data_IF_958423393895
#
_entry.id   IF_958423393895
#
_cell.length_a   1.000
_cell.length_b   1.000
_cell.length_c   1.000
_cell.angle_alpha   90.00
_cell.angle_beta   90.00
_cell.angle_gamma   90.00
#
_symmetry.space_group_name_H-M   'P 1'
#
loop_
_entity.id
_entity.type
_entity.pdbx_description
1 polymer ?
#
# COMPACT_ATOMS: atom_id res chain seq x y z
N UNK A 1 -15.95 -37.44 -59.08
CA UNK A 1 -14.43 -36.58 -59.72
C UNK A 1 -14.19 -35.69 -58.71
N UNK A 2 -12.81 -36.19 -57.86
CA UNK A 2 -12.17 -35.69 -57.03
C UNK A 2 -11.11 -34.76 -57.41
N UNK A 3 -10.89 -33.59 -56.34
CA UNK A 3 -9.88 -33.11 -56.28
C UNK A 3 -9.55 -32.55 -55.19
N UNK A 4 -7.74 -32.98 -54.57
CA UNK A 4 -7.35 -32.83 -53.45
C UNK A 4 -6.60 -31.98 -53.48
N UNK A 5 -6.50 -31.06 -52.18
CA UNK A 5 -5.33 -30.04 -52.19
C UNK A 5 -4.44 -30.47 -50.88
N UNK A 6 -3.17 -29.90 -51.71
CA UNK A 6 -2.37 -30.34 -50.43
C UNK A 6 -1.93 -29.17 -49.62
N UNK A 7 -1.40 -29.91 -48.41
CA UNK A 7 -0.82 -29.21 -47.41
C UNK A 7 0.48 -28.92 -47.20
N UNK A 8 0.87 -27.68 -47.28
CA UNK A 8 2.24 -27.09 -47.05
C UNK A 8 2.34 -26.57 -45.18
N UNK A 9 3.35 -28.08 -45.15
CA UNK A 9 4.34 -27.96 -43.93
C UNK A 9 5.32 -26.86 -44.19
N UNK A 10 5.50 -25.77 -43.46
CA UNK A 10 6.45 -25.00 -43.59
C UNK A 10 7.41 -25.53 -42.10
N UNK A 11 8.32 -25.46 -42.42
CA UNK A 11 9.59 -25.96 -41.46
C UNK A 11 10.41 -24.45 -41.17
N UNK A 12 10.32 -24.33 -40.30
CA UNK A 12 10.62 -23.45 -39.58
C UNK A 12 12.41 -23.53 -38.83
N UNK A 13 13.68 -23.28 -39.51
CA UNK A 13 15.02 -24.18 -38.87
C UNK A 13 15.64 -23.65 -37.81
N UNK A 14 16.06 -24.01 -36.67
CA UNK A 14 16.99 -23.81 -35.58
C UNK A 14 18.53 -22.91 -36.43
N UNK A 15 18.49 -21.58 -35.94
CA UNK A 15 20.26 -21.14 -35.81
C UNK A 15 20.70 -21.29 -34.40
N UNK A 16 21.49 -21.79 -33.74
CA UNK A 16 22.16 -21.59 -32.68
C UNK A 16 23.58 -21.33 -33.53
N UNK A 17 24.16 -20.07 -32.89
CA UNK A 17 24.93 -19.61 -32.85
C UNK A 17 25.64 -19.24 -31.78
N UNK A 18 26.90 -20.35 -31.02
CA UNK A 18 26.99 -20.41 -29.55
C UNK A 18 28.22 -18.81 -29.75
N UNK A 19 28.93 -18.04 -28.84
CA UNK A 19 30.00 -17.19 -29.00
C UNK A 19 30.72 -17.40 -27.54
N UNK A 20 31.66 -17.77 -27.30
CA UNK A 20 32.65 -18.30 -26.16
C UNK A 20 33.13 -16.96 -25.30
N UNK A 21 33.38 -17.11 -24.48
CA UNK A 21 34.35 -16.95 -23.29
C UNK A 21 35.15 -15.68 -23.79
N UNK A 22 35.00 -14.56 -22.49
CA UNK A 22 36.44 -13.83 -22.05
C UNK A 22 36.06 -14.31 -20.77
N UNK A 23 37.09 -14.93 -19.79
CA UNK A 23 37.28 -14.80 -18.57
C UNK A 23 38.20 -14.20 -18.21
N UNK A 24 38.48 -12.97 -17.56
CA UNK A 24 39.81 -12.15 -17.07
C UNK A 24 40.08 -12.53 -16.19
N UNK A 25 41.08 -13.25 -15.52
CA UNK A 25 41.43 -13.45 -14.30
C UNK A 25 42.30 -12.70 -13.17
N UNK A 26 41.95 -11.65 -12.95
CA UNK A 26 42.90 -10.79 -11.42
C UNK A 26 42.41 -10.42 -11.47
N UNK A 27 41.81 -10.82 -9.57
CA UNK A 27 41.55 -10.17 -8.63
C UNK A 27 42.09 -9.03 -7.90
N UNK A 28 41.05 -8.06 -6.99
CA UNK A 28 41.56 -7.22 -6.05
C UNK A 28 39.84 -7.68 -5.20
N UNK A 29 40.41 -7.99 -4.01
CA UNK A 29 40.03 -8.06 -2.86
C UNK A 29 39.60 -6.34 -2.21
N UNK A 30 38.65 -5.57 -2.28
CA UNK A 30 38.28 -4.31 -1.97
C UNK A 30 37.00 -4.47 -0.67
N UNK A 31 37.70 -4.08 0.21
CA UNK A 31 37.59 -3.46 2.18
C UNK A 31 36.33 -3.40 2.58
N UNK A 32 36.08 -4.67 3.46
CA UNK A 32 34.87 -4.41 4.10
C UNK A 32 34.55 -3.05 4.37
N UNK A 33 33.59 -2.35 4.30
CA UNK A 33 33.48 -0.89 5.75
C UNK A 33 33.17 -1.86 6.97
N UNK A 34 33.76 -1.29 8.04
CA UNK A 34 33.85 -1.19 9.76
C UNK A 34 32.39 -1.06 10.18
N UNK A 35 31.70 -1.85 10.88
CA UNK A 35 30.32 -1.46 11.27
C UNK A 35 30.87 -0.03 12.85
N UNK A 36 30.92 1.41 12.56
CA UNK A 36 31.23 2.41 13.22
C UNK A 36 29.89 1.96 14.88
N UNK A 37 30.39 1.62 15.63
CA UNK A 37 29.51 1.54 16.85
C UNK A 37 28.97 3.07 17.42
N UNK A 38 27.63 3.13 17.04
CA UNK A 38 26.72 4.52 17.65
C UNK A 38 26.48 4.19 19.55
N UNK A 39 27.78 5.08 20.05
CA UNK A 39 27.15 5.09 21.42
C UNK A 39 26.14 5.31 21.77
N UNK A 40 25.24 4.63 22.63
CA UNK A 40 23.95 5.15 23.20
C UNK A 40 24.33 5.97 24.61
N UNK A 41 24.03 7.24 24.38
CA UNK A 41 23.63 8.79 25.43
C UNK A 41 22.68 8.20 26.41
N UNK A 42 22.50 7.05 27.25
CA UNK A 42 21.74 7.01 28.26
C UNK A 42 21.74 8.76 28.82
N UNK A 43 20.20 10.00 28.62
CA UNK A 43 20.14 10.70 29.96
C UNK A 43 19.49 10.45 30.79
N UNK A 44 20.69 10.77 32.68
CA UNK A 44 19.76 10.50 33.69
C UNK A 44 18.86 11.70 33.86
N UNK A 45 17.90 10.93 34.47
CA UNK A 45 16.61 12.04 35.48
C UNK A 45 17.59 12.41 36.31
N UNK A 46 17.48 13.79 37.10
CA UNK A 46 17.28 14.34 38.09
C UNK A 46 16.27 13.54 39.30
N UNK A 47 17.06 13.07 40.23
CA UNK A 47 15.75 12.89 41.77
C UNK A 47 16.76 14.42 42.38
N UNK A 48 15.44 14.91 43.10
CA UNK A 48 15.84 16.07 44.06
C UNK A 48 14.38 15.68 45.07
N UNK A 49 14.74 15.14 45.75
CA UNK A 49 13.60 14.93 47.05
C UNK A 49 14.19 16.29 47.59
N UNK A 50 13.42 17.08 48.19
CA UNK A 50 13.52 18.15 49.06
C UNK A 50 12.60 17.59 50.67
N UNK A 51 13.37 16.86 51.78
CA UNK A 51 12.32 16.60 52.67
C UNK A 51 12.33 17.92 53.74
N UNK A 52 11.79 19.08 54.13
CA UNK A 52 11.59 19.58 54.88
C UNK A 52 9.59 20.31 54.58
N UNK A 53 9.32 19.96 55.64
CA UNK A 53 7.77 20.47 56.39
C UNK A 53 7.46 21.87 56.56
N UNK A 54 7.16 22.66 55.97
CA UNK A 54 6.43 23.72 56.11
C UNK A 54 4.38 24.30 56.07
N UNK A 55 3.97 24.09 57.20
CA UNK A 55 2.06 23.66 57.23
C UNK A 55 2.11 25.66 57.11
N UNK A 56 1.54 25.73 55.95
CA UNK A 56 0.95 27.59 56.03
C UNK A 56 -0.64 27.10 55.31
N UNK A 57 -1.46 27.77 55.91
CA UNK A 57 -2.69 28.53 56.03
C UNK A 57 -3.39 27.96 54.35
N UNK A 58 -4.65 27.41 55.12
CA UNK A 58 -5.85 27.57 54.59
C UNK A 58 -6.15 29.08 53.75
N UNK A 59 -6.80 29.31 52.10
CA UNK A 59 -7.29 30.34 52.23
C UNK A 59 -8.49 29.81 51.54
N UNK A 60 -9.43 30.52 52.71
CA UNK A 60 -10.70 31.01 52.48
C UNK A 60 -11.49 31.08 50.86
N UNK A 61 -12.75 30.39 50.70
CA UNK A 61 -13.48 30.31 49.78
C UNK A 61 -14.35 31.73 49.73
N UNK A 62 -13.69 32.33 48.79
CA UNK A 62 -14.46 33.84 48.06
C UNK A 62 -15.27 33.12 46.69
N UNK A 63 -16.36 33.22 46.69
CA UNK A 63 -16.85 33.07 45.64
C UNK A 63 -17.16 34.14 44.58
N UNK A 64 -16.65 33.81 43.45
CA UNK A 64 -17.42 34.78 42.42
C UNK A 64 -18.31 34.26 41.55
N UNK A 65 -19.64 35.14 41.95
CA UNK A 65 -20.62 34.95 41.20
C UNK A 65 -20.47 36.19 39.72
N UNK A 66 -19.99 35.19 38.92
CA UNK A 66 -20.50 35.30 37.49
C UNK A 66 -20.53 34.56 36.49
N UNK A 67 -22.59 34.71 36.61
CA UNK A 67 -23.01 33.64 35.61
C UNK A 67 -22.87 34.31 34.00
N UNK A 68 -21.68 33.73 34.00
CA UNK A 68 -21.17 33.78 32.41
C UNK A 68 -22.18 33.03 31.48
N UNK A 69 -23.57 33.75 31.25
CA UNK A 69 -24.00 33.39 29.98
C UNK A 69 -23.45 32.62 28.82
N UNK A 70 -23.55 31.12 29.01
CA UNK A 70 -23.02 30.62 27.90
C UNK A 70 -23.86 31.14 26.78
N UNK A 71 -24.06 31.64 26.17
CA UNK A 71 -24.59 31.98 24.71
C UNK A 71 -23.65 30.69 23.79
N UNK A 72 -25.10 29.31 23.88
CA UNK A 72 -24.20 28.50 22.64
C UNK A 72 -25.07 29.35 21.45
N UNK A 73 -24.11 30.22 20.87
CA UNK A 73 -24.19 30.25 19.22
C UNK A 73 -24.31 29.34 18.29
N UNK A 74 -25.47 28.49 18.80
CA UNK A 74 -26.04 27.64 17.30
C UNK A 74 -25.62 28.49 16.39
N UNK A 75 -24.36 28.47 15.58
CA UNK A 75 -24.33 29.08 13.70
C UNK A 75 -25.15 27.96 13.38
N UNK A 76 -26.44 28.85 12.92
CA UNK A 76 -27.69 28.40 11.98
C UNK A 76 -26.85 28.24 10.66
N UNK A 77 -25.51 27.91 10.51
CA UNK A 77 -25.03 27.44 8.97
C UNK A 77 -25.84 27.17 8.35
N UNK A 78 -26.39 27.55 7.25
CA UNK A 78 -27.03 26.91 6.18
C UNK A 78 -26.13 27.00 5.36
N UNK A 79 -26.31 25.57 4.78
CA UNK A 79 -25.59 24.50 3.72
C UNK A 79 -25.26 25.20 2.37
N UNK A 80 -24.54 25.60 2.15
CA UNK A 80 -24.21 26.37 0.55
C UNK A 80 -23.35 25.69 0.19
N UNK A 81 -23.39 25.55 -1.50
CA UNK A 81 -22.27 25.39 -2.22
C UNK A 81 -21.50 26.81 -2.37
N UNK A 82 -20.33 26.40 -3.16
CA UNK A 82 -19.57 27.38 -3.73
C UNK A 82 -20.11 27.97 -5.37
N UNK A 83 -20.77 28.79 -5.54
CA UNK A 83 -21.14 28.95 -7.17
C UNK A 83 -20.18 29.60 -8.42
N UNK A 84 -18.98 30.08 -7.55
CA UNK A 84 -17.76 30.82 -8.32
C UNK A 84 -17.36 29.27 -8.82
N UNK A 85 -16.92 28.43 -7.18
CA UNK A 85 -15.67 27.16 -7.86
C UNK A 85 -16.54 26.15 -9.38
N UNK A 86 -18.29 26.30 -8.72
CA UNK A 86 -19.11 25.65 -9.87
C UNK A 86 -19.23 26.17 -11.26
N UNK A 87 -18.81 27.69 -10.97
CA UNK A 87 -18.64 27.82 -12.56
C UNK A 87 -17.48 28.25 -13.25
N UNK A 88 -16.68 28.27 -11.99
CA UNK A 88 -15.25 27.91 -12.54
C UNK A 88 -14.46 26.37 -13.32
N UNK A 89 -15.27 25.42 -12.67
CA UNK A 89 -15.22 24.23 -13.32
C UNK A 89 -15.75 23.89 -14.19
N UNK A 90 -16.35 24.80 -15.48
CA UNK A 90 -16.85 25.23 -16.51
C UNK A 90 -15.31 25.25 -17.75
N UNK A 91 -14.67 25.46 -17.01
CA UNK A 91 -13.24 26.00 -18.09
C UNK A 91 -12.46 24.65 -17.61
N UNK A 92 -11.55 24.62 -18.58
CA UNK A 92 -10.16 23.52 -18.68
C UNK A 92 -10.77 22.20 -18.68
N UNK A 93 -11.43 21.98 -19.71
CA UNK A 93 -12.09 20.27 -19.82
C UNK A 93 -11.21 19.62 -20.33
N UNK A 94 -9.76 19.88 -20.55
CA UNK A 94 -9.14 18.88 -20.98
C UNK A 94 -8.21 18.16 -19.58
N UNK A 95 -8.16 19.30 -18.12
CA UNK A 95 -8.44 18.30 -17.17
C UNK A 95 -9.10 17.22 -16.66
N UNK A 96 -10.26 16.69 -16.89
CA UNK A 96 -11.18 15.51 -17.16
C UNK A 96 -12.08 15.46 -15.76
N UNK A 97 -11.43 14.81 -14.95
CA UNK A 97 -12.17 14.34 -13.52
C UNK A 97 -11.89 15.41 -12.59
N UNK A 98 -10.77 16.54 -12.69
CA UNK A 98 -9.42 17.27 -11.90
C UNK A 98 -10.43 18.64 -11.75
N UNK A 99 -11.40 19.43 -11.07
CA UNK A 99 -12.10 20.21 -10.78
C UNK A 99 -11.44 20.81 -9.75
N UNK A 100 -11.76 22.85 -9.67
CA UNK A 100 -10.90 23.48 -8.47
C UNK A 100 -10.98 22.92 -6.87
N UNK A 101 -12.11 21.93 -6.76
CA UNK A 101 -11.73 21.19 -5.53
C UNK A 101 -10.32 20.73 -5.10
N UNK A 102 -9.63 19.69 -5.85
CA UNK A 102 -8.87 18.81 -6.47
C UNK A 102 -7.36 20.23 -5.90
N UNK A 103 -7.16 20.14 -4.57
CA UNK A 103 -6.03 21.53 -3.94
C UNK A 103 -4.44 20.16 -4.40
N UNK A 104 -3.31 21.14 -4.11
CA UNK A 104 -2.08 20.30 -4.12
C UNK A 104 -1.94 18.86 -3.29
N UNK A 105 -2.78 18.86 -2.53
CA UNK A 105 -2.58 17.67 -2.01
C UNK A 105 -2.65 16.01 -2.58
N UNK A 106 -3.56 16.14 -4.09
CA UNK A 106 -3.89 15.79 -4.99
C UNK A 106 -2.48 14.44 -5.49
N UNK A 107 -1.08 15.34 -5.96
CA UNK A 107 0.00 14.72 -6.18
C UNK A 107 0.22 13.81 -4.75
N UNK A 108 0.18 14.25 -3.60
CA UNK A 108 0.86 13.18 -2.16
C UNK A 108 -0.62 11.90 -2.50
N UNK A 109 -1.62 12.19 -2.85
CA UNK A 109 -2.58 10.89 -3.07
C UNK A 109 -2.09 10.18 -4.08
N UNK A 110 -1.57 10.80 -5.27
CA UNK A 110 -1.21 10.18 -6.09
C UNK A 110 0.37 9.24 -6.09
N UNK A 111 1.29 9.83 -4.98
CA UNK A 111 2.13 9.18 -4.45
C UNK A 111 1.91 8.04 -4.01
N UNK A 112 0.95 7.76 -2.75
CA UNK A 112 0.51 6.96 -2.19
C UNK A 112 -0.15 5.89 -2.71
N UNK A 113 -0.58 6.31 -3.56
CA UNK A 113 -1.54 5.81 -5.01
C UNK A 113 -0.44 4.41 -5.96
N UNK A 114 0.67 5.48 -5.85
CA UNK A 114 1.63 4.33 -6.11
C UNK A 114 2.29 3.47 -6.01
N UNK A 115 2.58 3.57 -4.72
CA UNK A 115 3.19 2.60 -3.72
C UNK A 115 2.20 1.53 -2.65
N UNK A 116 0.85 2.07 -3.36
CA UNK A 116 0.16 1.23 -2.82
C UNK A 116 0.14 -0.10 -4.10
N UNK A 117 0.04 0.57 -5.50
CA UNK A 117 0.55 0.50 -6.51
C UNK A 117 1.21 -1.12 -6.92
N UNK A 118 2.42 -0.71 -5.99
CA UNK A 118 3.67 -1.52 -6.15
C UNK A 118 3.64 -2.85 -5.16
N UNK A 119 2.49 -2.58 -4.43
CA UNK A 119 2.23 -3.35 -3.03
C UNK A 119 1.27 -4.47 -3.77
N UNK A 120 0.14 -4.04 -4.25
CA UNK A 120 -0.52 -5.18 -5.20
C UNK A 120 0.16 -6.17 -6.10
N UNK A 121 0.98 -5.32 -7.15
CA UNK A 121 1.92 -6.00 -7.64
C UNK A 121 2.59 -7.04 -7.28
N UNK A 122 3.41 -6.75 -6.25
CA UNK A 122 4.23 -7.55 -5.55
C UNK A 122 3.59 -8.94 -5.08
N UNK A 123 2.28 -8.43 -4.19
CA UNK A 123 1.43 -9.63 -3.83
C UNK A 123 1.01 -10.50 -5.19
N UNK A 124 0.55 -9.55 -6.27
CA UNK A 124 0.23 -10.41 -6.86
C UNK A 124 1.14 -11.51 -7.74
N UNK A 125 2.36 -11.27 -8.10
CA UNK A 125 3.85 -12.00 -8.22
C UNK A 125 3.82 -13.39 -7.11
N UNK A 126 4.04 -12.76 -5.88
CA UNK A 126 4.11 -13.90 -4.78
C UNK A 126 3.12 -14.84 -4.78
N UNK A 127 1.74 -14.64 -5.07
CA UNK A 127 0.82 -15.27 -5.21
C UNK A 127 0.71 -16.37 -6.41
N UNK A 128 0.52 -16.10 -6.93
CA UNK A 128 1.35 -17.14 -8.82
C UNK A 128 2.36 -17.91 -8.62
N UNK A 129 3.61 -17.15 -7.74
CA UNK A 129 4.92 -18.02 -7.42
C UNK A 129 4.54 -19.32 -6.51
N UNK A 130 3.74 -19.07 -5.56
CA UNK A 130 2.83 -19.89 -4.48
C UNK A 130 1.82 -21.01 -4.76
N UNK A 131 1.24 -20.22 -5.92
CA UNK A 131 -0.16 -21.37 -6.57
C UNK A 131 0.68 -22.13 -7.48
N UNK A 132 1.85 -22.06 -8.62
CA UNK A 132 2.45 -22.74 -8.99
C UNK A 132 3.61 -23.58 -8.51
N UNK A 133 3.83 -23.26 -6.95
CA UNK A 133 4.76 -24.15 -6.18
C UNK A 133 4.07 -24.75 -5.05
N UNK A 134 3.43 -24.90 -5.03
CA UNK A 134 2.77 -25.15 -3.66
C UNK A 134 2.55 -26.82 -4.15
N UNK A 135 3.06 -27.52 -2.65
CA UNK A 135 3.12 -29.13 -2.65
C UNK A 135 2.41 -29.74 -1.45
N UNK A 136 2.08 -30.68 -1.45
CA UNK A 136 1.47 -32.05 -0.58
C UNK A 136 0.36 -32.00 -0.72
N UNK A 137 -0.82 -32.46 0.48
CA UNK A 137 -1.99 -33.44 0.17
C UNK A 137 -3.26 -32.51 0.42
N UNK A 138 -3.15 -31.09 1.22
CA UNK A 138 -3.52 -29.96 0.86
C UNK A 138 -3.53 -28.71 -0.53
N UNK A 139 -2.52 -29.14 -1.01
CA UNK A 139 -1.85 -27.96 -1.83
C UNK A 139 -2.83 -27.74 -2.96
N UNK A 140 -3.67 -28.65 -3.43
CA UNK A 140 -4.63 -28.60 -4.54
C UNK A 140 -5.04 -26.99 -4.42
N UNK A 141 -6.45 -27.22 -3.36
CA UNK A 141 -7.42 -26.27 -2.85
C UNK A 141 -6.76 -24.68 -2.54
N UNK A 142 -5.51 -25.29 -1.70
CA UNK A 142 -5.11 -23.73 -1.24
C UNK A 142 -3.97 -23.15 -2.28
N UNK A 143 -3.87 -24.16 -3.46
CA UNK A 143 -3.02 -23.49 -5.03
C UNK A 143 -4.13 -22.57 -5.50
N UNK A 144 -5.38 -23.40 -6.01
CA UNK A 144 -6.67 -22.78 -6.34
C UNK A 144 -6.77 -21.37 -6.01
N UNK A 145 -6.55 -20.89 -4.46
CA UNK A 145 -7.28 -19.85 -4.01
C UNK A 145 -6.21 -19.34 -3.81
N UNK A 146 -4.65 -19.21 -3.74
CA UNK A 146 -3.83 -18.52 -4.30
C UNK A 146 -4.08 -17.99 -5.69
N UNK A 147 -4.33 -18.69 -6.64
CA UNK A 147 -4.33 -17.86 -7.88
C UNK A 147 -5.95 -17.26 -8.06
N UNK A 148 -7.15 -16.93 -7.07
CA UNK A 148 -7.96 -16.32 -6.54
C UNK A 148 -7.58 -15.14 -6.22
N UNK A 149 -6.95 -15.17 -4.84
CA UNK A 149 -6.30 -13.87 -4.86
C UNK A 149 -5.26 -12.98 -5.30
N UNK A 150 -4.50 -13.81 -6.45
CA UNK A 150 -3.40 -12.90 -7.55
C UNK A 150 -4.54 -11.94 -8.87
N UNK A 151 -5.88 -12.88 -8.51
CA UNK A 151 -6.51 -12.47 -9.56
C UNK A 151 -7.01 -10.74 -8.97
N UNK A 152 -7.28 -11.25 -7.66
CA UNK A 152 -8.09 -9.86 -6.96
C UNK A 152 -6.63 -8.76 -6.62
N UNK A 153 -5.83 -8.94 -6.23
CA UNK A 153 -4.68 -8.05 -6.42
C UNK A 153 -4.62 -7.37 -7.43
N UNK A 154 -4.58 -8.45 -8.63
CA UNK A 154 -4.28 -7.73 -10.09
C UNK A 154 -5.23 -6.88 -10.48
N UNK A 155 -6.90 -6.65 -9.64
CA UNK A 155 -7.70 -6.15 -10.34
C UNK A 155 -7.51 -4.90 -9.34
N UNK A 156 -6.93 -4.73 -8.28
CA UNK A 156 -6.59 -3.82 -6.76
C UNK A 156 -5.87 -2.89 -7.62
N UNK A 157 -4.70 -3.25 -8.38
CA UNK A 157 -3.91 -2.88 -8.86
C UNK A 157 -4.11 -1.88 -10.15
N UNK A 158 -5.17 -2.48 -10.93
CA UNK A 158 -6.10 -1.63 -11.83
C UNK A 158 -7.02 -0.80 -11.35
N UNK A 159 -7.33 -0.67 -10.64
CA UNK A 159 -8.75 -0.01 -9.95
C UNK A 159 -7.21 1.24 -9.27
N UNK A 160 -6.43 0.74 -8.84
CA UNK A 160 -5.48 2.07 -8.39
C UNK A 160 -4.87 2.61 -9.46
N UNK A 161 -4.34 1.92 -10.74
CA UNK A 161 -3.71 2.52 -11.58
C UNK A 161 -4.88 3.88 -12.59
N UNK A 162 -6.21 2.89 -12.91
CA UNK A 162 -7.34 4.37 -13.07
C UNK A 162 -7.34 5.14 -12.65
N UNK A 163 -7.39 5.25 -10.96
CA UNK A 163 -7.66 6.53 -10.12
C UNK A 163 -6.19 7.03 -10.31
N UNK A 164 -4.89 6.80 -10.51
CA UNK A 164 -4.10 7.70 -10.36
C UNK A 164 -4.04 8.39 -11.81
N UNK A 165 -4.41 7.87 -12.87
CA UNK A 165 -4.72 8.80 -14.23
C UNK A 165 -5.90 9.54 -14.51
N UNK A 166 -7.16 9.49 -13.41
CA UNK A 166 -7.88 10.30 -13.20
C UNK A 166 -7.71 11.13 -12.50
N UNK A 167 -7.01 10.83 -11.46
CA UNK A 167 -5.82 12.22 -10.98
C UNK A 167 -4.99 13.13 -11.25
N UNK A 168 -4.69 12.74 -12.74
CA UNK A 168 -3.15 13.65 -13.72
C UNK A 168 -2.48 12.76 -13.72
N UNK A 169 -2.06 11.70 -12.42
CA UNK A 169 -1.08 10.97 -12.30
C UNK A 169 -0.83 10.16 -13.46
N UNK A 170 0.57 9.60 -13.35
CA UNK A 170 0.96 8.55 -14.19
C UNK A 170 1.17 7.36 -13.26
N UNK A 171 0.25 6.15 -13.60
CA UNK A 171 0.91 4.39 -12.59
C UNK A 171 2.30 4.34 -13.28
N UNK A 172 3.06 4.03 -12.19
CA UNK A 172 4.15 3.04 -12.37
C UNK A 172 4.57 1.83 -12.10
N UNK A 173 4.13 1.03 -13.27
CA UNK A 173 4.80 -0.15 -13.78
C UNK A 173 5.93 -0.50 -13.55
N UNK A 174 6.99 0.21 -13.36
CA UNK A 174 8.46 -0.21 -13.71
C UNK A 174 8.82 -1.41 -13.00
N UNK A 175 9.54 -2.44 -13.10
CA UNK A 175 9.54 -3.46 -12.88
C UNK A 175 10.93 -3.30 -11.60
N UNK A 176 12.04 -1.93 -12.30
CA UNK A 176 13.32 -2.12 -11.35
C UNK A 176 12.73 -1.48 -9.77
N UNK A 177 12.02 -0.48 -9.80
CA UNK A 177 11.62 0.12 -8.85
C UNK A 177 10.39 -0.91 -7.29
N UNK A 178 9.78 -1.20 -8.60
CA UNK A 178 8.45 -2.25 -7.62
C UNK A 178 8.88 -2.61 -6.57
N UNK A 179 10.34 -3.34 -5.92
CA UNK A 179 10.50 -3.86 -4.81
C UNK A 179 10.85 -2.80 -3.67
N UNK A 180 10.98 -2.27 -4.00
CA UNK A 180 11.23 -0.77 -3.13
C UNK A 180 10.39 0.09 -3.14
N UNK A 181 9.33 0.26 -3.87
CA UNK A 181 7.97 1.04 -3.46
C UNK A 181 7.05 0.40 -2.96
N UNK A 182 6.84 -1.22 -2.70
CA UNK A 182 5.80 -1.85 -2.12
C UNK A 182 6.21 -2.31 -0.84
N UNK A 183 5.01 -2.21 0.30
CA UNK A 183 5.29 -1.99 1.34
C UNK A 183 5.28 -3.57 1.79
N UNK A 184 4.84 -4.72 1.27
CA UNK A 184 5.08 -5.96 1.64
C UNK A 184 6.34 -6.56 0.65
N UNK A 185 6.51 -7.53 0.93
CA UNK A 185 7.87 -8.44 1.00
C UNK A 185 7.63 -9.41 -0.16
N UNK A 186 8.35 -9.33 -1.26
CA UNK A 186 8.54 -10.45 -1.80
C UNK A 186 8.87 -12.22 -0.91
N UNK A 187 7.80 -13.03 -1.42
CA UNK A 187 8.59 -14.65 -0.52
C UNK A 187 8.16 -15.11 -1.42
N UNK A 188 9.48 -16.22 -1.65
CA UNK A 188 9.61 -17.41 -2.53
C UNK A 188 9.78 -18.91 -1.83
N UNK A 189 8.80 -18.86 -0.46
CA UNK A 189 9.11 -19.61 0.43
C UNK A 189 8.17 -21.32 -0.54
N UNK A 190 8.83 -22.13 -0.13
CA UNK A 190 8.40 -23.64 -0.56
C UNK A 190 7.46 -24.38 0.41
N UNK A 191 7.56 -24.35 1.22
CA UNK A 191 6.90 -25.13 2.33
C UNK A 191 5.30 -24.17 2.67
N UNK A 192 4.29 -25.02 2.75
CA UNK A 192 2.69 -24.79 2.45
C UNK A 192 2.46 -23.73 3.54
N UNK A 193 2.71 -24.33 4.73
CA UNK A 193 2.48 -23.03 6.20
C UNK A 193 3.34 -21.91 5.88
N UNK A 194 4.56 -22.02 5.74
CA UNK A 194 5.37 -20.69 5.17
C UNK A 194 5.01 -19.94 4.26
N UNK A 195 4.54 -20.41 2.69
CA UNK A 195 3.53 -19.99 2.05
C UNK A 195 2.11 -19.08 2.54
N UNK A 196 1.34 -19.67 3.15
CA UNK A 196 0.68 -19.22 3.79
C UNK A 196 0.34 -17.71 5.14
N UNK A 197 1.68 -18.07 5.89
CA UNK A 197 2.26 -17.28 6.74
C UNK A 197 2.56 -15.74 6.05
N UNK A 198 3.56 -16.03 4.67
CA UNK A 198 3.63 -14.95 3.96
C UNK A 198 2.87 -14.38 3.25
N UNK A 199 1.84 -14.76 2.95
CA UNK A 199 0.51 -14.49 2.51
C UNK A 199 -0.25 -13.22 3.56
N UNK A 200 -0.34 -14.19 4.78
CA UNK A 200 -1.36 -13.69 5.77
C UNK A 200 -0.24 -12.08 6.48
N UNK A 201 1.00 -12.30 6.51
CA UNK A 201 1.99 -11.29 6.72
C UNK A 201 1.80 -10.17 5.87
N UNK A 202 1.62 -10.34 4.57
CA UNK A 202 1.28 -8.76 3.60
C UNK A 202 0.16 -8.45 3.48
N UNK A 203 -0.83 -9.49 3.89
CA UNK A 203 -2.40 -8.98 3.56
C UNK A 203 -2.22 -8.24 4.83
N UNK A 204 -1.90 -8.28 6.02
CA UNK A 204 -1.80 -7.44 7.29
C UNK A 204 -1.16 -6.07 6.96
N UNK A 205 -0.50 -6.17 6.44
CA UNK A 205 0.93 -4.90 5.81
C UNK A 205 0.11 -3.93 5.08
N UNK A 206 -1.07 -4.76 4.04
CA UNK A 206 -1.94 -4.05 3.19
C UNK A 206 -2.82 -3.37 3.65
N UNK A 207 -3.67 -4.19 4.66
CA UNK A 207 -4.81 -3.39 5.59
C UNK A 207 -4.17 -2.32 6.67
N UNK A 208 -3.28 -2.32 7.20
CA UNK A 208 -2.50 -1.22 8.04
C UNK A 208 -2.18 0.12 6.80
N UNK A 209 -1.60 -0.08 6.15
CA UNK A 209 -1.16 1.08 4.80
C UNK A 209 -2.55 1.08 4.05
N UNK A 210 -3.32 0.56 3.99
CA UNK A 210 -4.57 1.37 3.33
C UNK A 210 -5.58 1.99 4.31
N UNK A 211 -5.57 1.80 6.16
CA UNK A 211 -6.16 2.10 7.12
C UNK A 211 -5.78 3.58 7.22
N UNK A 212 -4.35 3.87 6.96
CA UNK A 212 -3.43 5.02 6.88
C UNK A 212 -3.54 5.69 5.88
N UNK A 213 -3.85 5.36 4.79
CA UNK A 213 -4.07 5.89 3.20
C UNK A 213 -5.86 6.62 3.08
N UNK A 214 -6.44 5.92 3.94
CA UNK A 214 -7.89 6.68 4.20
C UNK A 214 -7.94 7.75 5.32
N UNK A 215 -6.73 7.24 6.30
CA UNK A 215 -6.63 8.71 6.86
C UNK A 215 -6.27 9.87 6.57
N UNK A 216 -5.26 9.75 6.10
CA UNK A 216 -4.36 10.92 5.06
C UNK A 216 -5.36 11.58 4.18
N UNK A 217 -6.24 10.66 3.30
CA UNK A 217 -6.65 11.58 2.24
C UNK A 217 -8.06 12.30 3.02
N UNK A 218 -8.88 11.53 4.27
CA UNK A 218 -9.93 12.31 5.19
C UNK A 218 -11.15 12.75 3.84
N UNK A 219 -11.38 13.78 3.81
CA UNK A 219 -12.28 14.45 3.34
C UNK A 219 -12.33 15.35 2.50
N UNK A 220 -10.77 15.18 1.78
CA UNK A 220 -10.09 15.35 0.82
C UNK A 220 -10.40 14.93 -0.54
N UNK A 221 -10.69 13.83 -0.68
CA UNK A 221 -10.72 13.37 -1.69
C UNK A 221 -11.95 11.65 -1.72
N UNK A 222 -13.16 12.14 -1.44
CA UNK A 222 -13.94 10.96 -1.41
C UNK A 222 -14.07 9.62 -2.44
N UNK A 223 -13.88 10.03 -3.29
CA UNK A 223 -13.87 9.21 -4.63
C UNK A 223 -12.46 8.70 -4.51
N UNK A 224 -11.50 8.74 -4.17
CA UNK A 224 -10.13 8.42 -4.04
C UNK A 224 -10.28 6.97 -2.57
N UNK A 225 -10.85 7.54 -1.52
CA UNK A 225 -11.04 7.05 0.07
C UNK A 225 -12.20 5.81 -0.59
N UNK A 226 -13.12 5.96 -0.94
CA UNK A 226 -14.01 4.72 -1.37
C UNK A 226 -13.65 3.70 -1.83
N UNK A 227 -12.70 3.68 -2.94
CA UNK A 227 -11.97 3.01 -3.62
C UNK A 227 -11.28 2.06 -3.24
N UNK A 228 -9.98 2.62 -1.47
CA UNK A 228 -9.18 2.17 -1.27
C UNK A 228 -10.24 1.80 -0.01
N UNK A 229 -10.99 2.21 0.79
CA UNK A 229 -11.96 1.36 1.62
C UNK A 229 -12.49 0.08 0.96
N UNK A 230 -12.90 -0.07 -0.36
CA UNK A 230 -13.16 -0.96 -0.77
C UNK A 230 -12.34 -2.34 -1.25
N UNK A 231 -10.99 -1.73 -1.30
CA UNK A 231 -9.76 -2.92 -1.37
C UNK A 231 -9.33 -3.69 0.38
N UNK A 232 -9.70 -2.27 1.32
CA UNK A 232 -9.36 -3.05 2.34
C UNK A 232 -10.29 -3.84 3.25
N UNK A 233 -11.66 -3.64 2.48
CA UNK A 233 -12.32 -4.93 2.83
C UNK A 233 -12.10 -5.93 1.81
N UNK A 234 -11.56 -5.99 1.12
CA UNK A 234 -10.95 -7.54 0.76
C UNK A 234 -9.83 -8.05 0.79
N UNK A 235 -8.85 -7.18 1.52
CA UNK A 235 -7.76 -7.36 2.27
C UNK A 235 -8.25 -7.98 3.38
N UNK A 236 -8.90 -7.66 4.54
CA UNK A 236 -9.36 -7.98 5.49
C UNK A 236 -10.45 -9.67 5.29
N UNK A 237 -10.45 -9.90 4.36
CA UNK A 237 -11.19 -11.21 3.96
C UNK A 237 -9.97 -12.26 3.69
N UNK A 238 -9.26 -12.04 2.42
CA UNK A 238 -8.00 -12.60 2.44
C UNK A 238 -7.40 -12.94 3.82
N UNK A 239 -7.15 -11.95 4.76
CA UNK A 239 -6.32 -12.25 5.73
C UNK A 239 -6.98 -13.20 6.84
N UNK A 240 -8.19 -12.82 6.68
CA UNK A 240 -9.20 -14.20 7.52
C UNK A 240 -9.19 -15.51 7.40
N UNK A 241 -9.13 -15.78 5.51
CA UNK A 241 -9.17 -16.98 4.75
C UNK A 241 -7.96 -17.82 5.11
N UNK A 242 -6.68 -16.58 4.99
CA UNK A 242 -5.22 -17.34 5.63
C UNK A 242 -5.07 -17.40 6.62
N UNK A 243 -5.38 -16.95 7.69
CA UNK A 243 -5.56 -17.26 9.07
C UNK A 243 -6.31 -18.48 9.17
N UNK A 244 -7.66 -19.22 8.92
CA UNK A 244 -8.32 -20.15 9.14
C UNK A 244 -7.48 -21.11 8.95
N UNK A 245 -6.26 -21.32 8.00
CA UNK A 245 -5.78 -22.58 7.31
C UNK A 245 -4.85 -23.02 8.18
N UNK A 246 -4.06 -21.14 8.93
CA UNK A 246 -3.23 -22.00 10.07
C UNK A 246 -3.99 -22.30 11.12
N UNK A 247 -4.63 -22.63 11.63
CA UNK A 247 -5.69 -22.88 12.66
C UNK A 247 -5.53 -24.67 12.94
N UNK A 248 -5.73 -24.98 11.63
CA UNK A 248 -5.54 -26.64 11.55
C UNK A 248 -4.07 -27.36 11.15
#
# INVERSE_FOLDING_TARGET
MSSKTPSTKSKLARKHRAAASDLDPQGERAGEPTLGALSRKRRAAPSDLDPHGGRVGEPTLGAPKSKAKLETAASNTRLKLNAAAIDAARSSLSQGAMTPHYGPWSQDIIQLLNDALATELVCVLRYRRHHFTAQGLASPKIAEEFLVHAQEEQGHADRLAGRIVQLGGQPDFSPDSLTARSHAAYNDALDLKAMIRANLVAERVAIETYSQIITLIGDKDSTTRRLVEDILSNEQEHAEELKDWLTD
#
